data_IF_217543585258
#
_entry.id   IF_217543585258
#
_cell.length_a   1.000
_cell.length_b   1.000
_cell.length_c   1.000
_cell.angle_alpha   90.00
_cell.angle_beta   90.00
_cell.angle_gamma   90.00
#
_symmetry.space_group_name_H-M   'P 1'
#
loop_
_entity.id
_entity.type
_entity.pdbx_description
1 polymer ?
#
# COMPACT_ATOMS: atom_id res chain seq x y z
N UNK A 1 7.62 12.77 -0.40
CA UNK A 1 8.81 11.69 -0.58
C UNK A 1 9.62 11.80 -1.78
N UNK A 2 10.81 11.92 -1.43
CA UNK A 2 11.58 12.02 -2.38
C UNK A 2 12.17 10.50 -3.27
N UNK A 3 12.08 10.47 -4.37
CA UNK A 3 11.92 9.58 -5.40
C UNK A 3 13.66 8.82 -5.02
N UNK A 4 12.84 7.26 -5.04
CA UNK A 4 14.31 6.25 -4.74
C UNK A 4 12.97 5.10 -5.24
N UNK A 5 14.05 4.30 -5.80
CA UNK A 5 13.87 2.67 -6.29
C UNK A 5 13.37 2.00 -5.37
N UNK A 6 13.70 1.91 -4.29
CA UNK A 6 13.79 1.31 -2.94
C UNK A 6 12.51 1.70 -1.83
N UNK A 7 12.05 2.98 -2.37
CA UNK A 7 10.31 3.67 -2.21
C UNK A 7 9.19 3.02 -3.34
N UNK A 8 9.87 2.70 -4.58
CA UNK A 8 8.95 2.49 -5.45
C UNK A 8 8.90 0.78 -5.28
N UNK A 9 10.02 -0.17 -4.93
CA UNK A 9 9.75 -1.35 -4.84
C UNK A 9 8.89 -1.92 -3.46
N UNK A 10 8.98 -1.24 -2.44
CA UNK A 10 8.22 -1.27 -1.08
C UNK A 10 6.48 -0.72 -1.51
N UNK A 11 6.86 0.37 -1.94
CA UNK A 11 5.44 0.74 -2.24
C UNK A 11 4.55 -0.51 -3.46
N UNK A 12 5.27 -1.09 -4.23
CA UNK A 12 4.76 -2.52 -4.62
C UNK A 12 4.28 -3.32 -4.37
N UNK A 13 5.37 -3.81 -3.27
CA UNK A 13 5.52 -4.63 -2.05
C UNK A 13 4.08 -4.44 -1.37
N UNK A 14 4.18 -3.14 -0.67
CA UNK A 14 2.78 -2.93 0.18
C UNK A 14 1.73 -3.12 0.01
N UNK A 15 1.32 -2.64 -1.64
CA UNK A 15 0.34 -3.06 -2.38
C UNK A 15 -0.35 -4.27 -2.24
N UNK A 16 0.83 -5.16 -3.31
CA UNK A 16 0.54 -6.75 -3.13
C UNK A 16 -0.05 -7.47 -1.57
N UNK A 17 1.04 -6.87 -0.59
CA UNK A 17 0.42 -7.06 0.78
C UNK A 17 -0.72 -7.07 0.94
N UNK A 18 -1.66 -5.40 0.84
CA UNK A 18 -2.51 -5.33 1.00
C UNK A 18 -3.67 -5.91 0.15
N UNK A 19 -3.61 -6.31 -1.06
CA UNK A 19 -4.34 -7.32 -1.89
C UNK A 19 -4.56 -8.66 -1.53
N UNK A 20 -3.56 -8.97 -1.14
CA UNK A 20 -3.39 -10.24 -0.26
C UNK A 20 -4.73 -10.44 1.10
N UNK A 21 -3.97 -9.49 2.09
CA UNK A 21 -4.83 -9.39 3.04
C UNK A 21 -6.44 -8.81 2.72
N UNK A 22 -6.42 -8.34 1.55
CA UNK A 22 -8.12 -8.25 1.29
C UNK A 22 -8.69 -9.44 0.64
N UNK A 23 -8.37 -9.79 -0.03
CA UNK A 23 -8.33 -11.46 -0.41
C UNK A 23 -8.98 -12.54 0.90
N UNK A 24 -7.73 -12.71 1.12
CA UNK A 24 -7.73 -13.47 2.98
C UNK A 24 -9.19 -13.22 3.84
N UNK A 25 -8.86 -11.55 4.25
CA UNK A 25 -10.22 -11.50 4.87
C UNK A 25 -11.41 -11.34 4.29
N UNK A 26 -11.83 -11.55 2.92
CA UNK A 26 -12.95 -11.33 2.43
C UNK A 26 -13.34 -9.86 2.32
N UNK A 27 -12.45 -8.83 2.28
CA UNK A 27 -13.11 -7.53 2.70
C UNK A 27 -13.34 -7.02 1.23
N UNK A 28 -14.31 -5.85 0.95
CA UNK A 28 -14.85 -5.23 0.13
C UNK A 28 -13.23 -4.29 -0.57
N UNK A 29 -13.02 -4.92 -2.10
CA UNK A 29 -11.56 -3.91 -2.55
C UNK A 29 -12.09 -2.85 -2.27
N UNK A 30 -12.70 -2.70 -2.79
CA UNK A 30 -13.31 -1.08 -3.91
C UNK A 30 -13.97 0.21 -2.08
N UNK A 31 -14.26 -0.46 -1.49
CA UNK A 31 -14.16 0.55 -0.02
C UNK A 31 -12.81 0.40 0.37
N UNK A 32 -11.84 -0.32 0.56
CA UNK A 32 -10.60 -0.40 1.19
C UNK A 32 -9.83 0.46 0.08
N UNK A 33 -10.02 0.31 -1.64
CA UNK A 33 -9.13 1.13 -1.82
C UNK A 33 -9.69 2.85 -2.15
N UNK A 34 -11.10 3.07 -1.89
CA UNK A 34 -11.96 4.40 -1.63
C UNK A 34 -11.26 5.00 -0.64
N UNK A 35 -10.72 4.27 0.13
CA UNK A 35 -10.40 5.40 1.73
C UNK A 35 -8.90 5.88 1.22
N UNK A 36 -8.99 7.15 2.15
CA UNK A 36 -7.64 8.00 2.35
C UNK A 36 -6.59 7.43 2.66
N UNK A 37 -6.53 6.65 3.26
CA UNK A 37 -5.52 6.03 4.15
C UNK A 37 -4.80 4.73 3.50
N UNK A 38 -5.67 4.39 2.33
CA UNK A 38 -4.95 3.55 1.38
C UNK A 38 -3.81 4.25 0.84
N UNK A 39 -3.80 5.22 0.64
CA UNK A 39 -2.42 6.28 0.15
C UNK A 39 -1.38 5.61 1.12
N UNK A 40 -1.72 6.18 2.14
CA UNK A 40 -1.11 6.18 3.36
C UNK A 40 -0.17 4.48 4.07
N UNK A 41 -1.09 3.68 3.69
CA UNK A 41 -0.82 2.56 3.59
C UNK A 41 0.35 2.19 2.91
N UNK A 42 0.00 2.29 1.51
CA UNK A 42 0.75 1.56 0.44
C UNK A 42 2.62 2.31 0.14
N UNK A 43 1.68 3.65 1.21
CA UNK A 43 3.64 4.13 1.38
C UNK A 43 3.93 4.01 2.90
N UNK A 44 3.13 2.70 3.36
CA UNK A 44 3.76 2.77 5.48
C UNK A 44 5.48 1.77 4.77
N UNK A 45 6.12 2.58 5.97
CA UNK A 45 7.59 2.39 5.91
C UNK A 45 8.38 3.05 4.95
N UNK A 46 7.86 4.04 3.83
CA UNK A 46 8.33 4.72 2.87
C UNK A 46 9.35 5.47 4.05
N UNK A 47 10.23 5.40 4.23
CA UNK A 47 11.56 6.36 5.09
C UNK A 47 11.92 7.46 3.86
N UNK A 48 10.69 8.72 4.03
CA UNK A 48 11.42 10.03 3.42
C UNK A 48 12.92 10.52 3.86
N UNK A 49 13.98 9.93 3.40
CA UNK A 49 15.50 10.19 3.68
C UNK A 49 15.42 11.69 3.50
#
# INVERSE_FOLDING_TARGET
>A
IPFSMATVKRRALNQHLLERFIATLDLEPTLIKSHPNYSTLCDYGIIAA
#
